data_IF_625473174798
#
_entry.id   IF_625473174798
#
_cell.length_a   1.000
_cell.length_b   1.000
_cell.length_c   1.000
_cell.angle_alpha   90.00
_cell.angle_beta   90.00
_cell.angle_gamma   90.00
#
_symmetry.space_group_name_H-M   'P 1'
#
loop_
_entity.id
_entity.type
_entity.pdbx_description
1 polymer ?
#
# COMPACT_ATOMS: atom_id res chain seq x y z
N UNK A 1 3.66 -16.09 -4.23
CA UNK A 1 4.43 -15.35 -3.65
C UNK A 1 5.70 -15.65 -4.43
N UNK A 2 6.67 -15.33 -4.34
CA UNK A 2 8.17 -15.39 -4.91
C UNK A 2 9.34 -16.10 -4.29
N UNK A 3 9.88 -16.21 -4.57
CA UNK A 3 10.74 -17.56 -4.07
C UNK A 3 11.21 -17.32 -2.96
N UNK A 4 11.29 -16.10 -1.94
CA UNK A 4 11.47 -16.00 -0.58
C UNK A 4 10.31 -15.95 0.37
N UNK A 5 9.08 -15.81 -0.51
CA UNK A 5 7.83 -15.15 0.04
C UNK A 5 7.62 -13.84 0.10
N UNK A 6 6.18 -13.57 0.55
CA UNK A 6 6.21 -11.84 0.24
C UNK A 6 6.38 -11.20 1.36
N UNK A 7 6.47 -11.73 2.68
CA UNK A 7 6.91 -11.10 3.69
C UNK A 7 5.45 -10.68 4.74
N UNK A 8 4.35 -11.32 3.63
CA UNK A 8 2.74 -11.30 5.23
C UNK A 8 2.10 -11.62 5.70
N UNK A 9 1.80 -11.50 6.61
CA UNK A 9 1.03 -12.71 7.76
C UNK A 9 -0.34 -11.88 8.51
N UNK A 10 -1.02 -12.15 8.33
CA UNK A 10 -2.08 -11.75 9.24
C UNK A 10 -2.92 -12.49 10.19
N UNK A 11 -2.78 -12.04 11.15
CA UNK A 11 -3.07 -12.38 12.97
C UNK A 11 -5.10 -11.63 13.09
N UNK A 12 -5.82 -12.76 13.04
CA UNK A 12 -7.18 -12.64 13.63
C UNK A 12 -7.15 -12.80 14.87
N UNK A 13 -8.10 -12.17 15.69
CA UNK A 13 -8.64 -12.71 16.59
C UNK A 13 -10.42 -13.37 16.47
N UNK A 14 -10.69 -12.97 15.32
CA UNK A 14 -11.87 -13.57 15.05
C UNK A 14 -11.46 -14.50 13.82
N UNK A 15 -12.36 -15.59 13.87
CA UNK A 15 -12.01 -16.74 13.41
C UNK A 15 -12.01 -16.06 11.74
N UNK A 16 -10.86 -16.48 10.41
CA UNK A 16 -10.85 -16.57 9.49
C UNK A 16 -11.38 -17.66 8.24
N UNK A 17 -12.26 -17.09 7.86
CA UNK A 17 -13.26 -18.01 6.86
C UNK A 17 -12.77 -18.73 5.23
N UNK A 18 -12.06 -17.31 4.98
CA UNK A 18 -11.05 -17.89 3.75
C UNK A 18 -10.37 -16.44 3.96
N UNK A 19 -9.17 -17.52 2.78
CA UNK A 19 -8.02 -16.50 2.32
C UNK A 19 -7.52 -16.47 1.11
N UNK A 20 -7.70 -15.74 0.17
CA UNK A 20 -7.01 -15.59 -0.86
C UNK A 20 -5.73 -14.74 -1.03
N UNK A 21 -4.46 -15.36 -1.53
CA UNK A 21 -2.67 -14.27 -1.75
C UNK A 21 -3.03 -13.50 -3.32
N UNK A 22 -3.08 -12.52 -3.41
CA UNK A 22 -2.69 -11.92 -4.91
C UNK A 22 -1.62 -11.66 -5.33
N UNK A 23 -0.58 -12.12 -5.65
CA UNK A 23 0.45 -11.82 -6.28
C UNK A 23 0.24 -10.38 -6.88
N UNK A 24 1.10 -9.61 -7.03
CA UNK A 24 1.29 -8.08 -8.48
C UNK A 24 1.98 -8.49 -9.52
N UNK A 25 1.73 -8.35 -10.75
CA UNK A 25 2.29 -8.96 -11.81
C UNK A 25 3.49 -8.40 -12.37
N UNK A 26 4.16 -7.07 -11.59
CA UNK A 26 5.26 -6.20 -11.94
C UNK A 26 6.07 -5.68 -10.45
N UNK A 27 6.97 -6.86 -10.20
CA UNK A 27 8.07 -6.68 -8.88
C UNK A 27 9.13 -6.16 -8.69
N UNK A 28 9.80 -5.90 -9.82
CA UNK A 28 11.16 -5.58 -10.03
C UNK A 28 11.56 -6.01 -11.22
N UNK A 29 13.16 -6.60 -11.36
CA UNK A 29 13.69 -6.98 -11.98
C UNK A 29 14.61 -8.11 -11.29
N UNK A 30 14.46 -9.53 -12.55
CA UNK A 30 15.89 -10.55 -11.65
C UNK A 30 16.93 -10.04 -11.28
N UNK A 31 17.43 -9.11 -12.52
CA UNK A 31 18.90 -9.33 -12.10
C UNK A 31 19.64 -8.45 -11.22
N UNK A 32 18.16 -7.19 -10.87
CA UNK A 32 18.95 -5.95 -9.61
C UNK A 32 18.72 -7.07 -8.15
N UNK A 33 19.80 -7.77 -8.15
CA UNK A 33 19.80 -8.26 -6.58
C UNK A 33 19.47 -7.90 -5.33
N UNK A 34 20.09 -6.40 -4.79
CA UNK A 34 20.31 -5.77 -4.58
C UNK A 34 18.95 -5.41 -3.67
N UNK A 35 17.78 -5.30 -4.40
CA UNK A 35 16.26 -5.05 -4.53
C UNK A 35 15.27 -6.17 -4.98
N UNK A 36 15.14 -6.63 -3.51
CA UNK A 36 14.83 -8.43 -3.10
C UNK A 36 13.43 -8.20 -3.11
N UNK A 37 12.73 -6.89 -3.91
CA UNK A 37 11.37 -7.20 -4.05
C UNK A 37 10.69 -8.39 -5.66
N UNK A 38 11.73 -8.31 -6.02
CA UNK A 38 11.22 -9.51 -7.35
C UNK A 38 11.00 -11.03 -6.74
N UNK A 39 12.43 -11.09 -6.00
CA UNK A 39 12.50 -12.43 -5.03
C UNK A 39 11.41 -12.71 -4.17
N UNK A 40 10.86 -11.77 -3.99
CA UNK A 40 9.59 -11.57 -2.57
C UNK A 40 8.85 -11.90 -2.87
N UNK A 41 8.31 -11.26 -4.15
CA UNK A 41 6.98 -11.20 -4.91
C UNK A 41 5.76 -10.72 -4.05
N UNK A 42 6.03 -9.60 -4.22
CA UNK A 42 4.99 -8.90 -3.65
C UNK A 42 3.50 -8.62 -4.08
N UNK A 43 2.85 -8.79 -3.10
CA UNK A 43 1.58 -9.36 -2.90
C UNK A 43 0.53 -8.38 -1.98
N UNK A 44 -1.41 -8.83 -2.46
CA UNK A 44 -1.83 -8.39 -1.34
C UNK A 44 -2.63 -9.54 -0.78
N UNK A 45 -2.67 -10.10 0.71
CA UNK A 45 -3.08 -10.82 1.15
C UNK A 45 -4.64 -10.76 1.92
N UNK A 46 -5.50 -11.62 1.45
CA UNK A 46 -7.48 -11.15 1.91
C UNK A 46 -8.02 -12.39 2.83
N UNK A 47 -7.89 -12.06 3.89
CA UNK A 47 -8.53 -12.96 4.66
C UNK A 47 -9.94 -12.84 4.71
N UNK A 48 -11.06 -13.29 4.21
CA UNK A 48 -12.29 -12.97 4.98
C UNK A 48 -12.78 -13.56 5.98
N UNK A 49 -12.94 -12.42 6.64
CA UNK A 49 -13.19 -12.47 8.31
C UNK A 49 -14.71 -12.35 8.67
N UNK A 50 -15.36 -12.56 9.51
CA UNK A 50 -16.72 -12.01 10.32
C UNK A 50 -16.04 -11.40 11.92
N UNK A 51 -16.30 -10.50 11.70
CA UNK A 51 -15.89 -9.51 12.64
C UNK A 51 -17.85 -9.42 13.61
N UNK A 52 -17.45 -9.76 14.94
CA UNK A 52 -18.75 -9.07 15.33
C UNK A 52 -18.98 -7.62 16.11
N UNK A 53 -20.11 -7.12 15.27
CA UNK A 53 -19.83 -5.50 15.59
C UNK A 53 -21.17 -4.94 16.69
N UNK A 54 -21.47 -6.28 17.48
CA UNK A 54 -22.25 -5.80 18.73
C UNK A 54 -23.20 -7.01 18.79
N UNK A 55 -23.97 -6.77 19.63
CA UNK A 55 -25.45 -7.98 19.96
C UNK A 55 -26.04 -8.38 18.76
N UNK A 56 -25.57 -9.44 18.27
CA UNK A 56 -26.30 -10.25 16.90
C UNK A 56 -25.97 -9.35 15.95
N UNK A 57 -25.05 -8.81 15.24
CA UNK A 57 -24.92 -8.32 14.20
C UNK A 57 -23.05 -8.62 13.72
N UNK A 58 -23.05 -9.75 12.57
CA UNK A 58 -21.63 -9.86 11.76
C UNK A 58 -21.37 -9.18 10.82
N UNK A 59 -20.41 -8.41 10.53
CA UNK A 59 -20.04 -7.44 9.37
C UNK A 59 -19.04 -8.53 8.92
N UNK A 60 -19.28 -9.02 7.74
CA UNK A 60 -18.28 -9.66 6.67
C UNK A 60 -16.84 -8.40 6.64
N UNK A 61 -15.58 -8.40 7.15
CA UNK A 61 -14.54 -8.01 6.98
C UNK A 61 -13.36 -8.47 6.30
N UNK A 62 -13.58 -7.68 5.29
CA UNK A 62 -12.10 -7.79 4.29
C UNK A 62 -10.79 -6.92 4.43
N UNK A 63 -9.74 -7.71 5.20
CA UNK A 63 -8.69 -6.96 5.57
C UNK A 63 -7.88 -7.46 4.40
N UNK A 64 -6.96 -6.21 4.09
CA UNK A 64 -5.97 -6.58 2.85
C UNK A 64 -4.87 -6.03 3.56
N UNK A 65 -3.53 -7.44 3.65
CA UNK A 65 -2.25 -6.50 4.26
C UNK A 65 -1.67 -6.59 3.04
N UNK A 66 -0.24 -5.82 2.81
CA UNK A 66 0.58 -5.85 1.06
C UNK A 66 1.50 -4.73 1.24
N UNK A 67 2.40 -4.89 0.45
CA UNK A 67 3.41 -4.39 0.16
C UNK A 67 4.05 -4.20 -0.76
N UNK A 68 3.57 -2.30 -0.94
CA UNK A 68 3.94 -2.45 -2.74
C UNK A 68 5.47 -2.79 -2.95
N UNK A 69 5.72 -2.50 -4.23
CA UNK A 69 7.03 -1.74 -4.38
C UNK A 69 7.70 -0.82 -3.76
N UNK A 70 9.29 -1.47 -2.77
CA UNK A 70 10.05 -0.44 -2.45
C UNK A 70 10.39 0.88 -3.33
N UNK A 71 10.69 2.09 -2.63
CA UNK A 71 11.43 3.34 -3.16
C UNK A 71 12.57 3.24 -2.97
N UNK A 72 13.48 3.20 -3.77
CA UNK A 72 15.03 3.05 -3.32
C UNK A 72 15.85 4.02 -3.52
N UNK A 73 15.29 5.30 -4.04
CA UNK A 73 15.69 6.70 -4.31
C UNK A 73 14.45 7.51 -5.28
N UNK A 74 14.33 8.44 -3.87
CA UNK A 74 13.32 9.45 -4.56
C UNK A 74 13.70 10.22 -5.54
N UNK A 75 14.56 10.63 -5.54
CA UNK A 75 14.93 11.48 -6.97
C UNK A 75 15.33 10.60 -8.04
N UNK A 76 16.02 9.14 -8.21
CA UNK A 76 15.91 8.71 -9.53
C UNK A 76 14.76 7.49 -9.24
N UNK A 77 13.65 7.56 -9.31
CA UNK A 77 12.58 6.32 -8.76
C UNK A 77 12.70 5.61 -9.97
N UNK A 78 13.32 4.18 -10.36
CA UNK A 78 13.13 3.69 -11.44
C UNK A 78 12.03 2.75 -11.29
N UNK A 79 10.98 2.95 -10.41
CA UNK A 79 9.95 1.81 -9.75
C UNK A 79 8.70 2.51 -9.43
N UNK A 80 8.64 3.90 -9.61
CA UNK A 80 7.60 4.68 -9.59
C UNK A 80 6.09 3.69 -10.57
N UNK A 81 6.60 3.67 -11.99
CA UNK A 81 5.66 2.71 -12.77
C UNK A 81 5.29 1.63 -12.12
N UNK A 82 6.41 0.88 -11.19
CA UNK A 82 5.75 -0.45 -10.66
C UNK A 82 5.09 -0.29 -9.73
N UNK A 83 5.07 0.70 -8.77
CA UNK A 83 4.54 0.92 -7.69
C UNK A 83 3.06 1.40 -8.26
N UNK A 84 2.68 2.23 -9.31
CA UNK A 84 1.03 2.52 -10.08
C UNK A 84 1.09 1.15 -10.43
N UNK A 85 1.73 0.91 -10.88
CA UNK A 85 0.75 -0.52 -11.72
C UNK A 85 0.30 -1.47 -10.37
N UNK A 86 1.14 -1.67 -9.70
CA UNK A 86 0.41 -2.39 -8.38
C UNK A 86 -0.42 -1.75 -7.70
N UNK A 87 -0.30 -0.69 -7.35
CA UNK A 87 -1.50 0.48 -7.21
C UNK A 87 -3.01 0.16 -7.53
N UNK A 88 -2.70 -0.14 -9.16
CA UNK A 88 -3.83 -0.10 -10.02
C UNK A 88 -4.54 -1.31 -9.62
N UNK A 89 -3.88 -2.52 -9.84
CA UNK A 89 -3.96 -3.89 -9.58
C UNK A 89 -4.30 -4.30 -8.42
N UNK A 90 -4.14 -3.32 -6.97
CA UNK A 90 -5.07 -3.47 -5.80
C UNK A 90 -5.96 -2.21 -5.92
N UNK A 91 -6.45 -2.00 -6.74
CA UNK A 91 -7.42 -0.79 -6.79
C UNK A 91 -8.95 -1.86 -7.48
N UNK A 92 -8.14 -2.35 -8.62
CA UNK A 92 -9.26 -3.46 -9.64
C UNK A 92 -9.18 -4.81 -8.30
N UNK A 93 -8.41 -5.42 -7.84
CA UNK A 93 -8.97 -6.20 -6.42
C UNK A 93 -9.57 -5.86 -5.71
N UNK A 94 -9.67 -4.65 -4.78
CA UNK A 94 -10.57 -4.52 -3.70
C UNK A 94 -11.88 -4.01 -4.19
N UNK A 95 -11.96 -3.91 -5.75
CA UNK A 95 -13.13 -3.42 -6.36
C UNK A 95 -14.23 -4.53 -6.92
N UNK A 96 -13.38 -5.77 -7.40
CA UNK A 96 -13.95 -6.79 -7.32
C UNK A 96 -14.52 -8.03 -6.25
N UNK A 97 -13.14 -7.70 -4.74
CA UNK A 97 -13.46 -8.78 -4.15
C UNK A 97 -14.01 -8.38 -2.78
N UNK A 98 -14.28 -6.26 -2.64
CA UNK A 98 -15.05 -5.94 -1.93
C UNK A 98 -17.03 -6.46 -1.93
N UNK A 99 -17.54 -6.51 -3.04
CA UNK A 99 -18.89 -6.67 -3.02
C UNK A 99 -19.31 -7.36 -2.02
N UNK A 100 -18.49 -8.14 -1.84
CA UNK A 100 -19.39 -9.34 -0.15
C UNK A 100 -19.55 -9.04 1.16
N UNK A 101 -18.55 -7.85 0.93
CA UNK A 101 -18.46 -6.71 2.27
C UNK A 101 -18.90 -5.56 2.73
N UNK A 102 -19.48 -5.62 4.30
CA UNK A 102 -19.93 -4.62 4.87
C UNK A 102 -19.20 -3.67 5.27
N UNK A 103 -17.81 -3.96 5.57
CA UNK A 103 -16.84 -3.18 5.95
C UNK A 103 -15.23 -3.94 5.39
N UNK A 104 -14.56 -2.85 4.49
CA UNK A 104 -13.36 -3.28 3.97
C UNK A 104 -11.92 -2.54 4.71
N UNK A 105 -11.34 -3.15 5.13
CA UNK A 105 -9.76 -2.53 5.69
C UNK A 105 -8.56 -2.59 5.10
N UNK A 106 -7.74 -1.65 4.59
CA UNK A 106 -6.96 -1.98 3.88
C UNK A 106 -5.49 -1.65 4.57
N UNK A 107 -4.88 -2.14 5.28
CA UNK A 107 -3.63 -1.59 5.81
C UNK A 107 -2.46 -2.28 5.57
N UNK A 108 -1.04 -1.94 5.85
CA UNK A 108 0.30 -2.28 5.18
C UNK A 108 0.73 -1.20 4.28
N UNK A 109 1.92 -1.36 4.39
CA UNK A 109 3.42 -0.72 3.77
C UNK A 109 3.07 -0.28 2.43
N UNK A 110 2.50 0.97 1.89
CA UNK A 110 2.13 1.56 0.35
C UNK A 110 3.74 1.24 -0.58
N UNK A 111 4.91 2.16 0.45
CA UNK A 111 5.78 3.00 -0.01
C UNK A 111 5.67 3.88 -0.85
N UNK A 112 4.50 4.47 -0.66
CA UNK A 112 4.51 5.52 -1.22
C UNK A 112 3.96 7.04 -0.46
N UNK A 113 4.28 8.46 -0.20
CA UNK A 113 3.68 9.40 0.59
C UNK A 113 2.42 9.72 -0.05
N UNK A 114 1.60 10.30 1.21
CA UNK A 114 0.07 10.62 0.77
C UNK A 114 -0.18 12.01 -0.44
N UNK A 115 0.66 12.22 -1.05
CA UNK A 115 -0.01 12.94 -2.09
C UNK A 115 0.94 12.68 -3.34
N UNK A 116 1.77 11.26 -3.13
CA UNK A 116 2.22 10.69 -4.36
C UNK A 116 0.96 10.48 -4.91
N UNK A 117 1.19 10.19 -6.37
CA UNK A 117 -0.22 9.86 -7.76
C UNK A 117 -0.40 8.28 -7.19
N UNK A 118 0.31 7.04 -6.75
CA UNK A 118 -0.43 6.05 -6.53
C UNK A 118 -1.03 5.99 -5.39
N UNK A 119 -0.74 6.88 -3.99
CA UNK A 119 -2.10 7.00 -3.00
C UNK A 119 -3.45 8.17 -3.41
N UNK A 120 -3.44 8.78 -4.34
CA UNK A 120 -3.95 9.66 -5.00
C UNK A 120 -4.87 8.92 -5.71
N UNK A 121 -4.49 7.90 -6.70
CA UNK A 121 -5.31 6.46 -7.71
C UNK A 121 -5.93 5.82 -6.67
N UNK A 122 -5.70 4.89 -5.98
CA UNK A 122 -5.75 4.13 -5.03
C UNK A 122 -7.24 4.95 -4.27
N UNK A 123 -7.07 5.32 -3.41
CA UNK A 123 -7.91 6.07 -2.06
C UNK A 123 -9.25 6.82 -3.74
N UNK A 124 -8.94 7.72 -4.56
CA UNK A 124 -9.85 8.11 -5.47
C UNK A 124 -10.84 7.02 -6.37
N UNK A 125 -10.24 6.00 -6.72
CA UNK A 125 -10.92 4.68 -7.22
C UNK A 125 -11.38 3.99 -6.49
N UNK A 126 -11.34 3.42 -5.05
CA UNK A 126 -12.17 2.48 -4.06
C UNK A 126 -12.43 3.66 -3.00
N UNK A 127 -12.55 4.52 -3.28
CA UNK A 127 -12.76 5.43 -2.38
C UNK A 127 -13.43 5.21 -0.54
N UNK A 128 -11.70 4.74 -0.41
CA UNK A 128 -11.16 4.12 0.85
C UNK A 128 -10.77 5.68 1.09
N UNK A 129 -10.88 5.75 2.88
CA UNK A 129 -10.84 6.73 3.91
C UNK A 129 -9.61 6.53 4.28
N UNK A 130 -8.74 7.41 4.94
CA UNK A 130 -7.49 7.34 5.37
C UNK A 130 -7.79 7.68 6.74
N UNK A 131 -7.48 6.21 7.60
CA UNK A 131 -7.40 6.50 9.09
C UNK A 131 -6.86 8.03 9.85
N UNK A 132 -5.84 7.77 9.66
CA UNK A 132 -4.85 9.07 9.60
C UNK A 132 -5.48 10.37 9.60
N UNK A 133 -5.96 10.62 8.85
CA UNK A 133 -6.57 11.67 8.06
C UNK A 133 -8.16 12.06 8.91
N UNK A 134 -9.14 11.12 9.18
CA UNK A 134 -10.02 11.42 10.19
C UNK A 134 -10.54 10.60 11.12
N UNK A 135 -9.09 10.47 12.09
CA UNK A 135 -8.68 9.75 12.96
C UNK A 135 -9.02 11.13 13.92
N UNK A 136 -9.89 11.09 15.55
CA UNK A 136 -10.81 12.46 16.16
C UNK A 136 -9.36 12.21 17.12
N UNK A 137 -8.33 11.56 17.34
CA UNK A 137 -7.36 11.83 18.37
C UNK A 137 -6.31 10.95 17.53
N UNK A 138 -4.85 11.51 17.52
CA UNK A 138 -3.57 11.02 17.09
C UNK A 138 -2.49 11.23 18.13
N UNK A 139 -1.79 9.93 18.53
CA UNK A 139 -0.84 9.70 19.34
C UNK A 139 0.69 9.48 18.28
N UNK A 140 1.45 10.08 18.48
CA UNK A 140 3.04 9.07 17.92
C UNK A 140 3.74 10.05 16.93
N UNK A 141 4.16 9.80 15.88
CA UNK A 141 5.45 10.45 15.24
C UNK A 141 4.06 11.50 14.40
N UNK A 142 5.14 12.15 14.18
CA UNK A 142 4.70 13.64 13.54
C UNK A 142 3.99 13.36 11.91
N UNK A 143 3.09 13.90 11.87
CA UNK A 143 2.30 13.82 10.56
C UNK A 143 2.12 11.97 10.47
N UNK A 144 2.01 11.69 11.28
CA UNK A 144 1.40 9.96 11.01
C UNK A 144 2.93 9.39 10.25
N UNK A 145 3.93 9.78 10.02
CA UNK A 145 5.29 9.68 9.58
C UNK A 145 5.93 7.54 10.06
N UNK A 146 6.31 7.01 9.37
CA UNK A 146 6.85 5.60 9.87
C UNK A 146 7.51 5.61 9.97
N UNK A 147 8.46 5.91 8.77
CA UNK A 147 9.70 6.14 8.60
C UNK A 147 10.25 7.25 8.68
N UNK A 148 10.80 7.43 10.14
CA UNK A 148 11.21 8.46 10.76
C UNK A 148 13.00 9.25 11.16
N UNK A 149 13.47 10.02 11.21
CA UNK A 149 14.90 10.33 11.13
C UNK A 149 15.48 9.94 12.63
N UNK A 150 14.87 9.49 13.83
CA UNK A 150 15.32 9.22 14.94
C UNK A 150 15.63 7.55 15.01
N UNK A 151 15.04 7.43 14.48
CA UNK A 151 15.01 5.49 14.05
C UNK A 151 16.29 5.10 14.13
N UNK A 152 17.16 4.17 14.20
CA UNK A 152 18.80 4.31 14.11
C UNK A 152 18.71 2.73 12.31
N UNK A 153 17.87 2.40 12.47
CA UNK A 153 17.58 1.54 11.25
C UNK A 153 17.24 2.07 10.03
N UNK A 154 17.06 3.31 10.00
CA UNK A 154 16.57 4.55 8.75
C UNK A 154 18.00 5.07 8.01
N UNK A 155 17.89 4.76 6.81
CA UNK A 155 18.45 5.56 5.81
C UNK A 155 18.73 7.12 5.93
N UNK A 156 19.51 7.97 6.27
CA UNK A 156 19.11 9.33 6.47
C UNK A 156 19.32 9.89 5.53
N UNK A 157 20.05 9.81 4.29
CA UNK A 157 19.60 10.08 3.04
C UNK A 157 18.78 10.03 2.32
N UNK A 158 17.61 9.11 2.27
CA UNK A 158 16.77 8.89 1.95
C UNK A 158 15.04 9.46 2.31
N UNK A 159 15.78 10.47 3.73
CA UNK A 159 14.88 11.68 4.25
C UNK A 159 15.23 12.94 4.27
N UNK A 160 16.31 12.94 3.35
CA UNK A 160 16.98 14.45 3.04
C UNK A 160 15.81 15.90 2.55
N UNK A 161 14.83 15.02 2.11
CA UNK A 161 13.60 16.05 1.35
C UNK A 161 12.08 15.64 2.17
N UNK A 162 12.83 14.94 3.58
CA UNK A 162 11.39 14.90 4.78
C UNK A 162 11.98 14.76 5.80
N UNK A 163 12.24 16.30 6.43
CA UNK A 163 12.89 16.13 8.11
C UNK A 163 12.39 15.63 8.58
N UNK A 164 11.30 15.35 8.64
CA UNK A 164 9.90 15.03 9.54
C UNK A 164 9.49 13.83 9.75
N UNK A 165 10.32 12.95 8.01
CA UNK A 165 9.59 11.30 7.99
C UNK A 165 9.04 11.39 7.09
N UNK A 166 8.62 10.21 6.87
CA UNK A 166 7.74 10.13 5.60
C UNK A 166 6.89 8.82 6.22
N UNK A 167 5.58 8.93 5.50
CA UNK A 167 4.58 8.32 5.87
C UNK A 167 4.37 7.28 4.92
N UNK A 168 4.37 6.02 4.94
CA UNK A 168 4.41 4.75 3.89
C UNK A 168 3.00 3.74 4.51
N UNK A 169 3.15 3.91 5.69
CA UNK A 169 2.13 2.83 6.48
C UNK A 169 0.84 3.41 6.82
N UNK A 170 -0.27 2.37 6.29
CA UNK A 170 -1.76 3.19 6.11
C UNK A 170 -2.52 2.18 6.84
N UNK A 171 -3.48 2.50 7.29
CA UNK A 171 -4.87 1.67 7.72
C UNK A 171 -6.09 2.89 6.74
N UNK A 172 -6.43 1.99 5.78
CA UNK A 172 -7.35 2.53 5.01
C UNK A 172 -8.75 1.77 5.29
N UNK A 173 -9.77 2.45 5.26
CA UNK A 173 -11.16 2.24 4.87
C UNK A 173 -12.27 2.46 4.41
N UNK A 174 -13.32 1.25 4.16
CA UNK A 174 -14.65 1.97 3.80
C UNK A 174 -15.60 1.12 4.32
N UNK A 175 -17.09 1.19 3.94
CA UNK A 175 -18.39 0.82 4.86
C UNK A 175 -19.02 0.78 3.28
N UNK A 176 -19.81 0.10 3.30
CA UNK A 176 -21.14 0.07 2.67
C UNK A 176 -22.39 1.17 3.01
N UNK A 177 -23.08 1.66 2.86
CA UNK A 177 -24.27 2.49 2.86
C UNK A 177 -25.20 2.02 4.18
N UNK A 178 -25.00 0.75 4.32
CA UNK A 178 -25.65 0.55 5.41
C UNK A 178 -24.51 0.35 6.63
N UNK A 179 -23.68 1.03 6.73
CA UNK A 179 -22.82 0.73 7.61
C UNK A 179 -21.65 1.88 7.52
N UNK A 180 -21.44 2.77 8.93
CA UNK A 180 -21.08 3.64 9.33
C UNK A 180 -19.44 3.37 10.24
N UNK A 181 -18.37 3.93 9.39
CA UNK A 181 -17.16 3.60 10.03
C UNK A 181 -16.24 4.91 10.59
N UNK A 182 -15.86 5.19 11.67
CA UNK A 182 -15.31 6.16 12.09
C UNK A 182 -13.76 5.76 12.69
N UNK A 183 -13.34 6.49 12.56
CA UNK A 183 -11.66 6.62 13.38
C UNK A 183 -12.00 7.05 14.42
N UNK A 184 -11.86 6.68 15.96
CA UNK A 184 -11.99 7.11 16.51
C UNK A 184 -9.96 7.75 17.24
N UNK A 185 -9.60 6.61 17.21
CA UNK A 185 -8.46 7.12 17.66
C UNK A 185 -7.24 6.23 16.56
N UNK A 186 -6.08 7.18 16.10
CA UNK A 186 -4.49 6.53 15.56
C UNK A 186 -3.69 6.45 16.29
N UNK A 187 -2.97 5.69 16.69
CA UNK A 187 -1.42 5.86 17.29
C UNK A 187 -0.25 5.15 16.14
N UNK A 188 0.98 5.77 16.59
CA UNK A 188 2.59 5.48 16.07
C UNK A 188 3.05 4.69 17.03
N UNK A 189 3.84 3.46 17.31
CA UNK A 189 4.69 3.24 17.54
C UNK A 189 5.87 4.89 17.79
N UNK A 190 6.85 4.81 19.10
CA UNK A 190 7.71 5.97 18.47
C UNK A 190 9.27 5.57 19.34
N UNK A 191 9.88 5.42 18.79
CA UNK A 191 11.13 5.10 18.88
C UNK A 191 11.33 3.65 19.89
N UNK A 192 12.17 3.23 20.96
CA UNK A 192 12.79 2.49 21.01
C UNK A 192 11.39 1.01 21.69
N UNK A 193 11.75 -0.23 21.62
CA UNK A 193 10.82 -1.67 22.05
C UNK A 193 11.10 -1.62 23.48
N UNK A 194 10.05 -2.01 24.14
CA UNK A 194 9.68 -1.94 25.92
C UNK A 194 11.00 -2.58 26.00
N UNK A 195 11.62 -2.37 26.94
CA UNK A 195 12.48 -2.98 27.69
C UNK A 195 14.15 -3.18 27.32
N UNK A 196 13.77 -2.33 25.56
CA UNK A 196 15.39 -2.45 25.19
C UNK A 196 15.36 -0.96 24.62
N UNK A 197 16.83 -0.74 24.06
CA UNK A 197 16.88 0.93 23.23
C UNK A 197 17.39 0.77 21.88
N UNK A 198 16.44 0.25 21.38
CA UNK A 198 16.67 -0.44 19.79
C UNK A 198 14.98 -0.25 19.23
N UNK A 199 14.67 0.49 18.53
CA UNK A 199 12.92 -0.06 17.88
C UNK A 199 13.12 -1.51 17.64
N UNK A 200 11.80 -1.54 17.28
CA UNK A 200 11.25 -2.87 16.49
C UNK A 200 11.51 -3.07 15.01
N UNK A 201 11.59 -2.30 14.51
CA UNK A 201 11.82 -1.96 13.25
C UNK A 201 12.38 -0.42 13.08
N UNK A 202 12.68 -0.63 11.13
CA UNK A 202 12.90 0.75 10.70
C UNK A 202 11.54 1.62 10.48
N UNK A 203 10.62 1.20 10.56
CA UNK A 203 9.24 1.18 10.56
C UNK A 203 8.58 1.72 12.11
N UNK A 204 7.85 2.69 11.90
CA UNK A 204 7.18 2.40 13.36
C UNK A 204 5.31 1.91 12.99
N UNK A 205 5.39 1.02 13.85
CA UNK A 205 4.10 0.72 13.53
C UNK A 205 2.58 1.59 13.79
N UNK A 206 1.57 1.25 13.00
CA UNK A 206 0.45 1.85 12.72
C UNK A 206 -0.61 1.19 13.33
N UNK A 207 -1.71 1.82 14.35
CA UNK A 207 -2.78 1.38 15.14
C UNK A 207 -3.99 1.98 14.92
N UNK A 208 -4.80 1.92 14.81
CA UNK A 208 -6.17 2.31 14.69
C UNK A 208 -7.58 1.87 15.46
N UNK A 209 -8.09 2.65 15.89
CA UNK A 209 -9.39 1.97 16.67
C UNK A 209 -10.49 2.88 15.42
N UNK A 210 -11.50 1.94 15.66
CA UNK A 210 -12.43 1.85 14.21
C UNK A 210 -13.49 1.61 15.45
N UNK A 211 -14.51 2.26 15.09
CA UNK A 211 -16.44 2.21 15.44
C UNK A 211 -17.28 2.12 14.32
N UNK A 212 -17.61 0.65 14.49
CA UNK A 212 -18.69 0.28 13.38
C UNK A 212 -19.73 0.07 13.76
N UNK A 213 -20.36 0.85 13.27
CA UNK A 213 -22.26 0.87 13.63
C UNK A 213 -23.04 0.44 12.00
N UNK A 214 -23.75 -0.06 12.79
CA UNK A 214 -25.66 -0.35 11.26
C UNK A 214 -26.24 0.90 11.46
N UNK A 215 -26.28 1.54 10.31
CA UNK A 215 -27.27 2.46 9.89
C UNK A 215 -28.58 1.91 9.60
N UNK A 216 -29.87 2.53 9.89
CA UNK A 216 -31.21 1.70 9.07
C UNK A 216 -31.45 2.50 8.03
N UNK A 217 -30.86 3.71 7.52
CA UNK A 217 -31.35 3.72 6.24
C UNK A 217 -30.13 4.19 5.54
N UNK A 218 -29.68 4.09 3.93
CA UNK A 218 -28.97 4.30 3.00
C UNK A 218 -28.91 6.16 2.90
N UNK A 219 -27.94 6.89 3.25
CA UNK A 219 -27.78 8.00 2.88
C UNK A 219 -27.37 7.96 1.07
N UNK A 220 -28.37 8.68 0.54
CA UNK A 220 -27.94 9.39 -1.31
C UNK A 220 -26.44 10.16 -1.76
N UNK A 221 -25.70 9.57 -2.26
CA UNK A 221 -24.34 9.97 -2.34
C UNK A 221 -24.39 10.45 -3.49
N UNK A 222 -23.82 12.23 -3.67
CA UNK A 222 -23.93 12.92 -4.49
C UNK A 222 -22.42 12.82 -5.38
N UNK A 223 -22.97 12.41 -6.51
CA UNK A 223 -21.74 12.26 -7.33
C UNK A 223 -21.89 13.79 -7.71
N UNK A 224 -20.61 14.60 -7.82
CA UNK A 224 -20.56 16.18 -8.65
C UNK A 224 -19.08 16.96 -9.11
N UNK A 225 -18.01 16.29 -8.08
CA UNK A 225 -16.73 16.85 -8.54
C UNK A 225 -15.35 15.65 -8.04
N UNK A 226 -15.77 14.50 -7.72
CA UNK A 226 -14.95 13.44 -7.90
C UNK A 226 -14.25 13.01 -8.93
N UNK A 227 -15.24 13.05 -9.84
CA UNK A 227 -15.33 11.90 -10.95
C UNK A 227 -13.81 13.05 -12.27
N UNK A 228 -13.74 14.14 -11.84
CA UNK A 228 -12.55 15.16 -12.61
C UNK A 228 -11.30 15.34 -12.13
N UNK A 229 -11.51 15.36 -10.88
CA UNK A 229 -9.97 14.97 -10.21
C UNK A 229 -9.72 13.68 -10.38
N UNK A 230 -10.58 12.39 -10.15
CA UNK A 230 -9.90 11.04 -10.47
C UNK A 230 -9.47 10.70 -12.14
N UNK A 231 -10.24 11.87 -12.81
CA UNK A 231 -9.77 11.57 -14.30
C UNK A 231 -8.37 12.21 -14.41
N UNK A 232 -7.71 13.41 -13.85
CA UNK A 232 -6.43 13.98 -13.87
C UNK A 232 -5.53 13.18 -13.34
N UNK A 233 -6.15 12.27 -12.34
CA UNK A 233 -5.12 11.28 -11.40
C UNK A 233 -4.35 10.55 -12.04
N UNK A 234 -5.67 9.62 -12.90
CA UNK A 234 -5.13 8.26 -14.05
C UNK A 234 -4.86 8.52 -14.90
N UNK A 235 -4.66 10.48 -15.84
CA UNK A 235 -3.94 10.64 -17.00
C UNK A 235 -2.52 11.00 -16.41
N UNK A 236 -2.25 11.39 -15.08
CA UNK A 236 -1.08 11.36 -14.66
C UNK A 236 -0.37 9.64 -14.24
N UNK A 237 -0.80 9.17 -13.91
CA UNK A 237 -0.71 7.52 -13.39
C UNK A 237 0.04 6.86 -14.93
N UNK A 238 -1.23 7.50 -15.92
CA UNK A 238 -1.16 6.75 -17.03
C UNK A 238 0.33 7.74 -17.67
N UNK A 239 0.78 8.88 -17.77
CA UNK A 239 1.49 8.96 -18.48
C UNK A 239 2.73 8.86 -17.42
N UNK A 240 3.26 8.44 -16.20
CA UNK A 240 4.30 7.90 -15.54
C UNK A 240 4.55 6.33 -15.96
N UNK A 241 3.40 5.58 -16.26
CA UNK A 241 3.44 3.84 -16.45
C UNK A 241 4.07 4.07 -17.83
N UNK A 242 3.08 4.96 -18.79
CA UNK A 242 4.13 5.16 -19.91
C UNK A 242 5.77 5.46 -20.03
N UNK A 243 6.28 6.32 -19.35
CA UNK A 243 7.58 6.77 -19.27
C UNK A 243 8.07 5.45 -18.80
N UNK A 244 7.98 4.66 -17.88
CA UNK A 244 8.78 3.52 -17.70
C UNK A 244 8.38 1.82 -18.61
N UNK A 245 7.15 2.38 -19.33
CA UNK A 245 6.92 1.41 -20.69
C UNK A 245 8.05 1.39 -21.86
N UNK A 246 8.58 3.15 -21.84
CA UNK A 246 9.55 3.58 -23.06
C UNK A 246 11.01 3.45 -22.27
N UNK A 247 11.41 3.92 -21.22
CA UNK A 247 12.45 2.96 -20.47
C UNK A 247 12.72 1.59 -20.77
N UNK A 248 11.51 0.51 -20.26
CA UNK A 248 11.88 -0.97 -20.49
C UNK A 248 12.03 -1.35 -21.73
N UNK A 249 11.13 -0.66 -22.74
CA UNK A 249 11.66 -0.65 -24.03
C UNK A 249 13.22 -0.73 -24.78
N UNK A 250 13.39 0.77 -24.45
CA UNK A 250 15.01 1.12 -24.61
C UNK A 250 15.95 0.39 -23.87
N UNK A 251 15.62 -0.23 -22.45
CA UNK A 251 16.58 -1.43 -22.23
C UNK A 251 16.95 -2.45 -22.99
N UNK A 252 15.91 -3.27 -23.38
CA UNK A 252 15.87 -4.19 -23.91
C UNK A 252 16.34 -4.03 -24.78
N UNK A 253 16.07 -3.11 -26.06
CA UNK A 253 17.06 -3.32 -27.48
C UNK A 253 18.08 -2.65 -27.05
N UNK A 254 18.54 -2.35 -25.71
CA UNK A 254 19.90 -2.38 -25.73
C UNK A 254 20.58 -3.41 -25.22
N UNK A 255 19.90 -4.22 -24.33
CA UNK A 255 20.67 -5.21 -23.56
C UNK A 255 20.32 -6.60 -24.99
N UNK A 256 19.77 -6.61 -25.67
CA UNK A 256 19.64 -7.40 -27.11
C UNK A 256 20.75 -7.02 -28.11
N UNK A 257 20.99 -5.77 -28.45
CA UNK A 257 21.97 -5.85 -29.18
C UNK A 257 23.49 -5.69 -28.43
N UNK A 258 23.61 -5.69 -27.12
CA UNK A 258 24.75 -6.28 -26.08
C UNK A 258 25.28 -7.43 -26.75
N UNK A 259 23.85 -8.47 -26.32
CA UNK A 259 23.98 -9.50 -26.50
C UNK A 259 24.44 -10.47 -27.40
N UNK A 260 23.72 -9.87 -28.49
CA UNK A 260 24.27 -10.12 -30.23
C UNK A 260 25.53 -10.31 -30.74
N UNK A 261 26.16 -8.82 -29.78
CA UNK A 261 27.64 -8.34 -30.23
C UNK A 261 28.20 -9.36 -29.22
N UNK A 262 28.50 -9.82 -27.94
CA UNK A 262 29.12 -10.72 -27.34
C UNK A 262 28.74 -12.26 -27.37
N UNK A 263 27.34 -12.64 -28.52
CA UNK A 263 27.86 -13.77 -28.92
C UNK A 263 28.41 -13.79 -30.35
N UNK A 264 28.48 -12.72 -31.28
CA UNK A 264 29.33 -12.79 -32.40
C UNK A 264 30.71 -12.70 -31.49
N UNK A 265 31.04 -12.21 -30.87
CA UNK A 265 32.91 -11.88 -30.23
C UNK A 265 32.94 -13.84 -29.87
N UNK A 266 32.26 -14.14 -29.31
CA UNK A 266 32.67 -15.71 -28.35
C UNK A 266 32.45 -16.90 -30.39
N UNK A 267 32.26 -16.11 -31.09
CA UNK A 267 32.26 -16.53 -32.17
C UNK A 267 33.58 -16.55 -33.36
N UNK A 268 34.01 -15.34 -32.85
CA UNK A 268 35.57 -15.29 -33.74
C UNK A 268 36.91 -15.85 -32.84
#
# INVERSE_FOLDING_TARGET
SGVIGSGLCVFSRFPILDTLLYQYSLNGYPYMLQHGDWFCGKSVGLPGSRAGVGVGVTAPLLSLSLQLHAEYCRDKDAYLPHRLVQAWELAQFIRHTSKAADVVLLGGDLNMHPEDVGIRLLRGWTGLRDAFAEATHFEGCKNGCTLVPDNCFTDKSELLPFPLGIRIDYILYKAISSFTVKCEELRTTTGPAPGVDIPFSDHEAVMATLHIQRQGQPACATLGTADLALADVVTEARTEVGVGLRAAQRQRYSSGRMAVLALLLLLL
#
